data_IF_289754007655
#
_entry.id   IF_289754007655
#
_cell.length_a   1.000
_cell.length_b   1.000
_cell.length_c   1.000
_cell.angle_alpha   90.00
_cell.angle_beta   90.00
_cell.angle_gamma   90.00
#
_symmetry.space_group_name_H-M   'P 1'
#
loop_
_entity.id
_entity.type
_entity.pdbx_description
1 polymer ?
#
# COMPACT_ATOMS: atom_id res chain seq x y z
N UNK A 1 -4.66 10.50 53.53
CA UNK A 1 -5.10 11.24 52.60
C UNK A 1 -5.26 9.73 51.05
N UNK A 2 -6.73 10.22 50.62
CA UNK A 2 -6.86 8.79 49.51
C UNK A 2 -6.96 9.69 48.54
N UNK A 3 -6.90 9.20 47.26
CA UNK A 3 -7.85 9.23 46.40
C UNK A 3 -7.56 10.89 45.40
N UNK A 4 -7.38 10.89 43.91
CA UNK A 4 -7.83 9.83 42.68
C UNK A 4 -6.95 10.30 41.93
N UNK A 5 -6.14 8.89 41.47
CA UNK A 5 -5.91 9.13 39.50
C UNK A 5 -6.40 10.10 38.98
N UNK A 6 -4.92 11.05 38.47
CA UNK A 6 -5.14 12.34 37.48
C UNK A 6 -4.64 11.72 36.10
N UNK A 7 -5.10 11.04 35.89
CA UNK A 7 -4.78 10.29 34.47
C UNK A 7 -5.34 10.23 33.66
N UNK A 8 -6.95 10.45 33.83
CA UNK A 8 -7.93 9.91 32.46
C UNK A 8 -8.03 11.00 31.45
N UNK A 9 -7.54 12.27 31.18
CA UNK A 9 -8.01 13.21 30.68
C UNK A 9 -7.80 13.45 29.39
N UNK A 10 -5.94 12.79 28.92
CA UNK A 10 -5.65 12.97 27.63
C UNK A 10 -5.71 11.72 26.65
N UNK A 11 -6.41 10.89 27.18
CA UNK A 11 -6.47 9.55 26.54
C UNK A 11 -7.12 9.12 25.32
N UNK A 12 -8.34 10.17 24.88
CA UNK A 12 -9.74 9.94 24.02
C UNK A 12 -8.70 10.02 22.23
N UNK A 13 -7.74 10.81 21.90
CA UNK A 13 -7.30 10.97 20.45
C UNK A 13 -6.04 10.08 20.45
N UNK A 14 -5.26 9.80 21.53
CA UNK A 14 -3.67 8.82 21.34
C UNK A 14 -4.50 7.39 20.92
N UNK A 15 -5.57 6.90 21.81
CA UNK A 15 -6.05 5.74 21.53
C UNK A 15 -6.51 5.09 20.11
N UNK A 16 -7.10 5.79 19.08
CA UNK A 16 -7.41 5.76 18.05
C UNK A 16 -6.31 5.91 16.97
N UNK A 17 -5.74 6.98 16.85
CA UNK A 17 -3.91 6.90 16.30
C UNK A 17 -3.44 5.47 16.85
N UNK A 18 -3.21 5.00 17.94
CA UNK A 18 -2.28 3.94 18.26
C UNK A 18 -2.97 2.97 17.65
N UNK A 19 -4.89 2.76 17.90
CA UNK A 19 -5.12 1.23 16.87
C UNK A 19 -5.03 0.87 15.25
N UNK A 20 -5.22 2.78 15.06
CA UNK A 20 -4.22 2.82 13.39
C UNK A 20 -2.86 1.83 12.74
N UNK A 21 -2.49 2.36 13.94
CA UNK A 21 -0.87 2.40 13.58
C UNK A 21 -0.50 0.62 13.94
N UNK A 22 -1.29 -0.28 15.16
CA UNK A 22 -1.09 -1.40 15.14
C UNK A 22 -1.64 -2.24 13.58
N UNK A 23 -3.24 -1.35 13.37
CA UNK A 23 -3.80 -2.02 12.15
C UNK A 23 -2.83 -2.27 10.91
N UNK A 24 -2.37 -0.41 10.61
CA UNK A 24 -1.12 -0.77 9.74
C UNK A 24 0.36 -1.76 9.57
N UNK A 25 0.45 -1.90 11.02
CA UNK A 25 1.58 -2.83 11.14
C UNK A 25 1.10 -4.14 10.87
N UNK A 26 0.26 -4.73 11.37
CA UNK A 26 -0.72 -6.05 11.23
C UNK A 26 -0.53 -6.33 9.97
N UNK A 27 -1.31 -5.34 9.33
CA UNK A 27 -1.19 -5.47 7.36
C UNK A 27 -0.06 -5.32 7.14
N UNK A 28 1.05 -4.87 7.24
CA UNK A 28 2.27 -4.83 6.73
C UNK A 28 2.88 -6.21 7.23
N UNK A 29 2.84 -6.57 8.35
CA UNK A 29 2.99 -7.96 8.21
C UNK A 29 2.28 -9.08 7.71
N UNK A 30 1.42 -8.76 7.31
CA UNK A 30 0.72 -10.32 6.50
C UNK A 30 1.22 -9.98 4.80
N UNK A 31 1.39 -8.47 4.43
CA UNK A 31 2.07 -7.95 3.44
C UNK A 31 3.23 -9.19 3.51
N UNK A 32 4.02 -8.57 4.09
CA UNK A 32 5.68 -9.44 3.91
C UNK A 32 5.94 -10.69 4.37
N UNK A 33 4.74 -11.56 5.01
CA UNK A 33 4.50 -13.11 4.98
C UNK A 33 3.89 -13.69 3.44
N UNK A 34 2.82 -12.85 2.90
CA UNK A 34 2.63 -12.99 1.54
C UNK A 34 3.56 -12.90 0.75
N UNK A 35 4.46 -11.62 1.16
CA UNK A 35 5.79 -11.50 -0.17
C UNK A 35 6.66 -13.20 -0.04
N UNK A 36 7.29 -13.49 0.62
CA UNK A 36 7.85 -14.81 1.13
C UNK A 36 7.18 -15.65 0.69
N UNK A 37 6.39 -16.28 0.38
CA UNK A 37 5.74 -16.78 -0.30
C UNK A 37 6.23 -17.49 -1.78
N UNK A 38 6.92 -18.02 -2.71
CA UNK A 38 6.96 -18.58 -3.77
C UNK A 38 5.52 -18.20 -4.51
N UNK A 39 4.77 -17.02 -5.29
CA UNK A 39 3.54 -17.42 -5.82
C UNK A 39 3.84 -16.63 -7.46
N UNK A 40 3.19 -16.77 -8.02
CA UNK A 40 3.11 -16.06 -9.58
C UNK A 40 2.87 -14.41 -9.09
N UNK A 41 4.34 -13.92 -9.76
CA UNK A 41 4.52 -12.54 -9.72
C UNK A 41 3.10 -11.51 -9.84
N UNK A 42 2.36 -12.12 -10.98
CA UNK A 42 0.90 -11.11 -10.82
C UNK A 42 -0.07 -11.39 -9.71
N UNK A 43 -0.08 -13.02 -9.15
CA UNK A 43 -1.08 -12.48 -8.04
C UNK A 43 -0.33 -12.01 -6.64
N UNK A 44 1.23 -12.25 -6.85
CA UNK A 44 1.75 -11.24 -5.38
C UNK A 44 1.71 -10.19 -5.02
N UNK A 45 2.02 -8.96 -7.20
CA UNK A 45 1.85 -7.70 -6.92
C UNK A 45 0.03 -7.62 -6.79
N UNK A 46 -0.83 -8.04 -6.99
CA UNK A 46 -2.30 -8.03 -7.42
C UNK A 46 -2.71 -7.88 -5.24
N UNK A 47 -1.65 -9.06 -5.17
CA UNK A 47 -2.43 -8.65 -3.31
C UNK A 47 -2.00 -7.74 -2.51
N UNK A 48 -0.27 -7.58 -2.27
CA UNK A 48 0.41 -6.89 -1.99
C UNK A 48 -0.41 -5.15 -2.09
N UNK A 49 -0.50 -4.45 -3.45
CA UNK A 49 -1.50 -3.75 -4.18
C UNK A 49 -2.68 -3.78 -3.50
N UNK A 50 -3.60 -4.90 -3.52
CA UNK A 50 -5.28 -4.61 -2.46
C UNK A 50 -4.78 -3.99 -1.43
N UNK A 51 -3.66 -4.76 -0.70
CA UNK A 51 -3.52 -4.78 0.99
C UNK A 51 -2.84 -3.23 1.12
N UNK A 52 -2.42 -2.38 -0.02
CA UNK A 52 -1.78 -1.19 0.08
C UNK A 52 -3.11 -0.36 0.07
N UNK A 53 -3.87 -0.24 -1.23
CA UNK A 53 -5.18 0.11 -1.00
C UNK A 53 -6.30 0.22 0.42
N UNK A 54 -6.05 -1.01 1.01
CA UNK A 54 -7.00 -0.98 2.03
C UNK A 54 -6.25 -0.11 3.47
N UNK A 55 -4.86 -0.31 3.00
CA UNK A 55 -4.11 0.31 4.46
C UNK A 55 -4.49 2.45 4.33
N UNK A 56 -4.33 2.25 2.82
CA UNK A 56 -4.80 4.03 2.68
C UNK A 56 -6.65 4.39 2.73
N UNK A 57 -7.41 3.61 2.56
CA UNK A 57 -8.66 3.60 3.11
C UNK A 57 -8.60 3.67 4.49
N UNK A 58 -7.83 2.91 5.26
CA UNK A 58 -8.00 2.57 6.69
C UNK A 58 -7.50 4.27 6.76
N UNK A 59 -6.68 4.71 6.34
CA UNK A 59 -6.04 6.37 6.80
C UNK A 59 -6.98 6.95 6.83
N UNK A 60 -7.93 7.50 5.44
CA UNK A 60 -8.66 8.22 5.07
C UNK A 60 -9.99 7.73 5.63
N UNK A 61 -10.72 6.51 6.09
CA UNK A 61 -11.38 6.62 7.21
C UNK A 61 -11.51 7.14 8.25
N UNK A 62 -10.34 6.88 8.99
CA UNK A 62 -9.92 7.22 10.53
C UNK A 62 -9.84 8.90 10.54
N UNK A 63 -9.19 9.59 9.21
CA UNK A 63 -9.27 11.45 9.15
C UNK A 63 -10.45 11.61 8.44
N UNK A 64 -11.28 11.33 8.51
CA UNK A 64 -12.76 11.13 7.89
C UNK A 64 -13.49 11.19 9.22
N UNK A 65 -13.67 10.19 9.76
CA UNK A 65 -14.88 9.89 10.76
C UNK A 65 -14.02 10.38 11.96
N UNK A 66 -12.94 10.99 12.46
CA UNK A 66 -12.72 12.15 13.48
C UNK A 66 -12.53 13.15 13.00
N UNK A 67 -12.96 13.73 11.81
CA UNK A 67 -12.04 15.05 11.26
C UNK A 67 -13.51 15.48 10.41
N UNK A 68 -14.54 15.35 10.89
CA UNK A 68 -15.62 15.97 10.81
C UNK A 68 -15.47 17.63 9.98
N UNK A 69 -14.32 17.98 10.17
CA UNK A 69 -13.92 19.62 10.65
C UNK A 69 -13.17 20.20 9.60
N UNK A 70 -12.54 19.59 9.48
CA UNK A 70 -10.77 20.15 8.22
C UNK A 70 -11.09 19.16 6.89
N UNK A 71 -11.62 20.00 5.88
CA UNK A 71 -11.69 19.61 4.52
C UNK A 71 -9.92 19.45 3.65
N UNK A 72 -9.27 20.63 4.20
CA UNK A 72 -8.21 20.72 3.79
C UNK A 72 -7.22 19.55 3.81
N UNK A 73 -7.37 18.43 4.82
CA UNK A 73 -6.61 17.13 4.51
C UNK A 73 -7.15 16.47 3.76
N UNK A 74 -8.28 16.15 3.23
CA UNK A 74 -9.27 15.23 2.12
C UNK A 74 -8.56 15.45 0.58
N UNK A 75 -8.72 16.94 0.93
CA UNK A 75 -8.20 17.29 -0.50
C UNK A 75 -6.69 17.17 -0.98
N UNK A 76 -5.73 16.86 0.01
CA UNK A 76 -4.37 16.56 0.19
C UNK A 76 -4.11 14.88 -0.29
N UNK A 77 -5.16 14.54 0.77
CA UNK A 77 -5.08 12.77 0.70
C UNK A 77 -5.76 12.17 -0.70
N UNK A 78 -6.91 12.93 -1.44
CA UNK A 78 -7.49 12.23 -2.15
C UNK A 78 -6.62 12.16 -3.63
N UNK A 79 -6.36 13.47 -3.78
CA UNK A 79 -5.89 13.18 -5.19
C UNK A 79 -4.87 12.32 -5.20
N UNK A 80 -4.00 12.48 -3.68
CA UNK A 80 -2.32 11.69 -3.93
C UNK A 80 -3.28 10.16 -4.15
N UNK A 81 -4.12 9.43 -3.50
CA UNK A 81 -5.27 8.41 -3.70
C UNK A 81 -5.97 8.03 -5.09
N UNK A 82 -5.97 9.16 -5.83
CA UNK A 82 -5.92 9.33 -7.50
C UNK A 82 -5.31 8.74 -7.97
N UNK A 83 -3.85 9.54 -8.18
CA UNK A 83 -3.32 9.69 -8.60
C UNK A 83 -2.56 7.83 -8.35
N UNK A 84 -2.48 7.49 -7.39
CA UNK A 84 -2.01 6.00 -7.27
C UNK A 84 -2.77 5.18 -7.48
N UNK A 85 -3.96 5.05 -7.97
CA UNK A 85 -4.94 4.38 -8.59
C UNK A 85 -5.11 4.48 -10.26
N UNK A 86 -4.66 5.79 -10.96
CA UNK A 86 -4.54 6.20 -12.03
C UNK A 86 -3.17 5.01 -12.76
N UNK A 87 -2.22 5.23 -11.39
CA UNK A 87 -0.42 4.71 -11.65
C UNK A 87 -0.94 3.16 -11.74
N UNK A 88 -1.63 2.36 -10.89
CA UNK A 88 -2.27 1.36 -10.86
C UNK A 88 -3.04 0.66 -12.19
N UNK A 89 -3.82 1.23 -12.28
CA UNK A 89 -4.22 1.27 -14.00
C UNK A 89 -3.62 0.79 -15.12
N UNK A 90 -2.75 2.19 -15.32
CA UNK A 90 -1.37 1.87 -16.27
C UNK A 90 -0.45 0.75 -16.23
N UNK A 91 -0.06 0.43 -14.86
CA UNK A 91 1.12 -0.40 -14.65
C UNK A 91 0.66 -1.37 -15.14
N UNK A 92 -0.19 -1.87 -14.39
CA UNK A 92 -0.93 -3.50 -14.63
C UNK A 92 -0.90 -4.04 -15.77
N UNK A 93 -1.50 -3.30 -17.12
CA UNK A 93 -2.03 -3.63 -18.45
C UNK A 93 -0.24 -3.46 -19.08
N UNK A 94 0.78 -2.30 -18.65
CA UNK A 94 1.98 -2.45 -18.84
C UNK A 94 2.52 -3.42 -18.47
N UNK A 95 2.59 -3.92 -17.72
CA UNK A 95 3.64 -4.71 -17.03
C UNK A 95 3.18 -6.55 -17.60
N UNK A 96 1.33 -6.47 -17.89
CA UNK A 96 1.17 -7.55 -18.87
C UNK A 96 1.86 -7.27 -20.33
N UNK A 97 1.60 -6.36 -20.95
CA UNK A 97 2.37 -5.79 -22.23
C UNK A 97 3.91 -6.11 -22.31
N UNK A 98 4.70 -5.56 -21.35
CA UNK A 98 6.05 -5.73 -20.94
C UNK A 98 6.61 -7.41 -21.08
N UNK A 99 6.15 -8.19 -20.24
CA UNK A 99 6.36 -9.89 -20.29
C UNK A 99 6.30 -9.71 -21.63
N UNK A 100 5.47 -9.94 -22.88
CA UNK A 100 5.90 -10.08 -24.27
C UNK A 100 7.66 -9.64 -24.96
N UNK A 101 7.48 -8.51 -23.98
CA UNK A 101 9.22 -8.43 -24.87
C UNK A 101 10.73 -8.71 -24.59
N UNK A 102 10.26 -9.23 -23.14
CA UNK A 102 11.67 -10.02 -22.23
C UNK A 102 11.93 -10.72 -22.76
N UNK A 103 11.82 -11.97 -23.18
CA UNK A 103 12.08 -13.03 -24.20
C UNK A 103 12.80 -12.99 -25.80
N UNK A 104 12.73 -11.23 -26.08
CA UNK A 104 13.29 -11.09 -27.58
C UNK A 104 15.10 -11.16 -27.43
N UNK A 105 15.35 -10.67 -26.25
CA UNK A 105 16.64 -10.49 -25.86
C UNK A 105 17.57 -11.89 -26.03
N UNK A 106 17.17 -12.33 -26.04
CA UNK A 106 18.24 -13.98 -26.09
C UNK A 106 18.94 -13.79 -27.19
N UNK A 107 20.25 -13.39 -26.43
CA UNK A 107 21.25 -13.28 -27.37
C UNK A 107 21.31 -14.07 -29.06
N UNK A 108 21.52 -12.92 -29.70
CA UNK A 108 21.91 -13.83 -31.08
C UNK A 108 23.45 -14.47 -30.79
N UNK A 109 23.97 -15.17 -30.85
CA UNK A 109 25.11 -15.74 -30.75
C UNK A 109 25.98 -15.69 -31.93
N UNK A 110 27.60 -14.75 -31.60
CA UNK A 110 28.31 -14.22 -32.59
C UNK A 110 27.83 -15.43 -33.48
N UNK A 111 28.10 -14.50 -34.57
CA UNK A 111 27.98 -14.90 -36.32
C UNK A 111 29.22 -15.90 -35.92
N UNK A 112 29.77 -16.92 -36.07
CA UNK A 112 30.99 -17.62 -35.79
C UNK A 112 31.03 -17.41 -37.40
N UNK A 113 31.96 -16.50 -37.83
CA UNK A 113 33.22 -16.58 -39.19
C UNK A 113 33.39 -18.32 -39.48
N UNK A 114 32.67 -18.55 -40.37
CA UNK A 114 33.13 -19.86 -41.13
C UNK A 114 33.47 -19.30 -42.61
N UNK A 115 34.87 -19.17 -42.31
CA UNK A 115 35.57 -19.21 -43.36
C UNK A 115 35.22 -19.91 -44.67
#
# INVERSE_FOLDING_TARGET
MSAHVEEEHFAGSNKLFTSIWVWLVLLTLVEIGLAYKPMALHLMLTILLGLSIIKAALIVAYFMHLKFERLSLILTIVPMLVICICLLFVFFPDSFRSAGLRYEFKEQPPAAEEH
#
